data_IF_256820968255
#
_entry.id   IF_256820968255
#
_cell.length_a   1.000
_cell.length_b   1.000
_cell.length_c   1.000
_cell.angle_alpha   90.00
_cell.angle_beta   90.00
_cell.angle_gamma   90.00
#
_symmetry.space_group_name_H-M   'P 1'
#
loop_
_entity.id
_entity.type
_entity.pdbx_description
1 polymer ?
#
# COMPACT_ATOMS: atom_id res chain seq x y z
N UNK A 1 16.82 -9.41 12.01
CA UNK A 1 17.51 -8.28 11.47
C UNK A 1 17.50 -7.55 13.15
N UNK A 2 18.28 -6.60 13.63
CA UNK A 2 18.64 -5.33 14.16
C UNK A 2 17.42 -4.43 14.41
N UNK A 3 16.44 -4.39 15.29
CA UNK A 3 15.40 -3.72 15.48
C UNK A 3 16.33 -1.86 16.44
N UNK A 4 17.08 -2.33 16.94
CA UNK A 4 17.57 -0.98 17.93
C UNK A 4 17.28 0.50 16.93
N UNK A 5 17.41 0.19 16.03
CA UNK A 5 17.45 1.76 14.65
C UNK A 5 16.00 2.18 14.39
N UNK A 6 14.62 1.32 14.67
CA UNK A 6 13.77 1.39 14.27
C UNK A 6 13.14 2.24 14.67
N UNK A 7 13.44 2.40 15.62
CA UNK A 7 12.79 3.80 16.72
C UNK A 7 12.99 4.97 16.73
N UNK A 8 14.27 5.42 15.92
CA UNK A 8 15.13 6.35 15.17
C UNK A 8 14.30 6.89 14.25
N UNK A 9 13.98 5.94 13.49
CA UNK A 9 13.17 6.36 11.84
C UNK A 9 11.58 6.82 12.62
N UNK A 10 10.93 6.02 13.51
CA UNK A 10 9.69 6.50 13.81
C UNK A 10 9.41 7.95 14.14
N UNK A 11 10.96 8.72 15.02
CA UNK A 11 10.13 10.26 14.91
C UNK A 11 11.26 10.82 14.08
N UNK A 12 11.52 10.46 13.04
CA UNK A 12 12.41 11.32 11.61
C UNK A 12 10.99 12.02 11.23
N UNK A 13 11.36 13.41 11.34
CA UNK A 13 10.07 14.52 10.28
C UNK A 13 10.50 14.02 8.97
N UNK A 14 11.50 13.72 8.56
CA UNK A 14 12.01 13.65 6.94
C UNK A 14 11.21 12.19 6.62
N UNK A 15 10.83 11.03 7.32
CA UNK A 15 10.34 9.88 7.03
C UNK A 15 9.06 10.45 7.04
N UNK A 16 8.70 11.05 8.14
CA UNK A 16 7.05 11.20 8.49
C UNK A 16 6.26 11.80 7.28
N UNK A 17 6.70 12.98 7.58
CA UNK A 17 6.38 13.80 5.67
C UNK A 17 6.48 13.12 5.02
N UNK A 18 7.53 12.33 4.10
CA UNK A 18 7.63 11.53 3.05
C UNK A 18 6.45 10.23 3.10
N UNK A 19 5.96 9.82 4.24
CA UNK A 19 5.06 8.53 3.59
C UNK A 19 4.15 8.80 4.33
N UNK A 20 3.58 10.04 4.61
CA UNK A 20 1.99 10.68 5.41
C UNK A 20 1.69 11.14 4.02
N UNK A 21 2.11 12.04 2.98
CA UNK A 21 2.22 12.58 1.61
C UNK A 21 1.75 11.22 1.12
N UNK A 22 2.47 9.90 1.15
CA UNK A 22 2.24 9.00 0.43
C UNK A 22 0.75 8.41 0.83
N UNK A 23 0.47 8.28 1.98
CA UNK A 23 -0.24 7.26 2.63
C UNK A 23 -1.78 7.96 2.54
N UNK A 24 -1.77 9.51 2.50
CA UNK A 24 -2.83 10.25 2.18
C UNK A 24 -3.81 10.11 0.78
N UNK A 25 -2.65 10.05 -0.07
CA UNK A 25 -3.96 9.57 -1.54
C UNK A 25 -4.12 8.59 -1.37
N UNK A 26 -4.00 7.38 -0.77
CA UNK A 26 -4.93 6.07 -0.83
C UNK A 26 -5.87 6.29 0.32
N UNK A 27 -6.23 6.81 1.33
CA UNK A 27 -7.01 6.81 1.87
C UNK A 27 -8.37 7.31 1.67
N UNK A 28 -8.61 8.55 0.92
CA UNK A 28 -10.13 8.91 0.60
C UNK A 28 -10.60 8.53 -0.78
N UNK A 29 -11.27 7.40 -0.67
CA UNK A 29 -11.90 6.96 -1.85
C UNK A 29 -12.80 8.40 -2.44
N UNK A 30 -12.85 9.23 -2.06
CA UNK A 30 -13.30 10.42 -2.40
C UNK A 30 -12.20 11.48 -3.59
N UNK A 31 -11.63 10.93 -3.54
CA UNK A 31 -10.51 11.83 -4.86
C UNK A 31 -10.61 10.31 -5.24
N UNK A 32 -11.23 9.84 -5.83
CA UNK A 32 -10.94 8.76 -7.01
C UNK A 32 -12.27 9.29 -7.94
N UNK A 33 -13.14 9.79 -7.22
CA UNK A 33 -14.59 9.94 -8.15
C UNK A 33 -13.90 11.60 -9.15
N UNK A 34 -13.55 12.57 -8.15
CA UNK A 34 -13.31 14.11 -9.51
C UNK A 34 -12.32 13.07 -10.58
N UNK A 35 -11.08 12.41 -9.90
CA UNK A 35 -10.07 12.01 -10.60
C UNK A 35 -10.53 11.18 -11.57
N UNK A 36 -11.39 10.49 -11.74
CA UNK A 36 -11.92 9.45 -12.64
C UNK A 36 -12.64 9.92 -13.79
N UNK A 37 -13.82 11.08 -13.46
CA UNK A 37 -14.51 11.93 -13.79
C UNK A 37 -13.40 12.96 -14.81
N UNK A 38 -12.52 13.52 -14.01
CA UNK A 38 -11.54 14.27 -14.89
C UNK A 38 -10.86 14.02 -15.55
N UNK A 39 -10.19 12.53 -15.52
CA UNK A 39 -9.77 12.01 -16.55
C UNK A 39 -10.58 11.60 -17.94
N UNK A 40 -12.04 10.37 -17.30
CA UNK A 40 -12.45 10.58 -18.39
C UNK A 40 -12.88 11.42 -19.22
N UNK A 41 -13.10 13.20 -18.95
CA UNK A 41 -13.45 13.90 -19.75
C UNK A 41 -12.30 14.62 -20.69
N UNK A 42 -11.15 14.39 -20.03
CA UNK A 42 -10.39 14.51 -20.88
C UNK A 42 -9.94 13.57 -22.14
N UNK A 43 -9.61 12.68 -21.69
CA UNK A 43 -9.89 11.67 -22.92
C UNK A 43 -10.72 12.02 -23.95
N UNK A 44 -12.10 12.06 -23.17
CA UNK A 44 -13.53 12.65 -24.47
C UNK A 44 -12.46 13.96 -25.03
N UNK A 45 -12.26 15.16 -24.30
CA UNK A 45 -11.74 16.06 -25.45
C UNK A 45 -10.79 15.86 -26.26
N UNK A 46 -9.60 14.94 -25.55
CA UNK A 46 -8.80 14.60 -26.44
C UNK A 46 -8.88 13.90 -28.11
N UNK A 47 -9.68 12.83 -27.87
CA UNK A 47 -11.17 12.52 -28.68
C UNK A 47 -11.84 13.37 -29.82
N UNK A 48 -12.73 14.29 -29.24
CA UNK A 48 -13.38 15.24 -30.17
C UNK A 48 -12.22 15.87 -30.66
N UNK A 49 -11.42 16.16 -30.07
CA UNK A 49 -10.34 17.46 -30.61
C UNK A 49 -9.79 16.92 -32.34
N UNK A 50 -8.71 15.55 -31.99
CA UNK A 50 -8.17 14.97 -32.68
C UNK A 50 -9.58 14.14 -33.87
N UNK A 51 -10.59 13.67 -33.37
CA UNK A 51 -10.94 12.96 -34.61
C UNK A 51 -12.00 13.96 -35.41
N UNK A 52 -11.58 15.29 -34.70
CA UNK A 52 -12.66 16.31 -35.15
C UNK A 52 -14.57 16.62 -35.37
N UNK A 53 -14.58 15.70 -34.12
CA UNK A 53 -15.61 16.11 -33.55
C UNK A 53 -16.12 17.60 -32.90
N UNK A 54 -15.45 18.78 -33.00
CA UNK A 54 -15.71 19.76 -32.42
C UNK A 54 -16.82 20.64 -33.47
N UNK A 55 -16.11 20.61 -34.85
CA UNK A 55 -17.92 20.97 -35.32
C UNK A 55 -19.01 20.62 -35.03
N UNK A 56 -18.93 18.80 -34.80
CA UNK A 56 -20.91 18.39 -33.89
C UNK A 56 -20.99 18.82 -32.84
N UNK A 57 -19.69 18.81 -31.96
CA UNK A 57 -20.25 19.03 -30.34
C UNK A 57 -20.20 20.67 -30.27
N UNK A 58 -19.27 21.38 -31.11
CA UNK A 58 -19.55 22.89 -30.83
C UNK A 58 -18.46 23.31 -29.64
N UNK A 59 -18.04 24.84 -29.88
CA UNK A 59 -17.40 24.94 -28.82
C UNK A 59 -17.60 25.59 -27.62
N UNK A 60 -18.73 26.09 -27.67
CA UNK A 60 -19.43 26.07 -25.97
C UNK A 60 -19.18 24.85 -25.30
N UNK A 61 -19.42 23.63 -25.80
CA UNK A 61 -19.79 22.43 -24.91
C UNK A 61 -18.25 22.09 -24.44
N UNK A 62 -17.25 22.32 -25.55
CA UNK A 62 -15.88 22.09 -24.95
C UNK A 62 -15.16 23.02 -24.39
N UNK A 63 -15.41 24.29 -24.39
CA UNK A 63 -15.39 25.45 -22.94
C UNK A 63 -15.85 24.99 -21.99
N UNK A 64 -17.05 24.20 -21.57
CA UNK A 64 -17.73 23.82 -20.55
C UNK A 64 -17.26 22.74 -19.85
N UNK A 65 -16.85 21.84 -21.02
CA UNK A 65 -16.01 20.39 -20.40
C UNK A 65 -14.95 20.67 -20.09
N UNK A 66 -13.67 21.82 -20.59
CA UNK A 66 -12.72 21.80 -20.21
C UNK A 66 -12.86 22.74 -18.74
N UNK A 67 -13.85 23.69 -18.20
CA UNK A 67 -13.29 24.29 -17.09
C UNK A 67 -13.89 23.27 -15.99
N UNK A 68 -14.69 22.00 -16.41
CA UNK A 68 -15.38 21.14 -15.50
C UNK A 68 -13.86 20.37 -15.41
N UNK A 69 -13.29 19.97 -16.52
CA UNK A 69 -11.71 18.78 -16.00
C UNK A 69 -10.79 20.13 -15.23
N UNK A 70 -10.88 21.45 -15.24
CA UNK A 70 -10.04 22.10 -14.32
C UNK A 70 -10.53 21.90 -13.10
N UNK A 71 -11.31 22.42 -12.54
CA UNK A 71 -12.33 21.86 -11.51
C UNK A 71 -12.23 20.71 -10.70
N UNK A 72 -12.32 19.42 -11.62
CA UNK A 72 -12.36 18.02 -11.00
C UNK A 72 -10.28 18.23 -10.11
N UNK A 73 -9.60 18.64 -11.09
CA UNK A 73 -7.97 18.54 -10.40
C UNK A 73 -7.39 19.29 -9.47
N UNK A 74 -8.61 20.09 -9.34
CA UNK A 74 -8.55 21.73 -8.20
C UNK A 74 -9.15 20.58 -6.83
N UNK A 75 -10.37 20.11 -6.94
CA UNK A 75 -10.70 19.26 -6.05
C UNK A 75 -9.65 18.32 -6.00
N UNK A 76 -9.54 17.52 -6.41
CA UNK A 76 -8.33 16.60 -6.16
C UNK A 76 -7.27 17.00 -5.38
N UNK A 77 -6.89 17.94 -5.73
CA UNK A 77 -5.41 18.54 -4.96
C UNK A 77 -6.01 19.24 -3.56
N UNK A 78 -7.38 19.27 -3.15
CA UNK A 78 -7.48 20.04 -2.39
C UNK A 78 -8.10 19.08 -1.23
N UNK A 79 -8.35 18.03 -1.54
CA UNK A 79 -8.90 17.06 -0.61
C UNK A 79 -7.82 16.11 -0.59
N UNK A 80 -6.52 16.33 -1.02
CA UNK A 80 -5.33 15.53 -1.37
C UNK A 80 -4.57 16.30 0.13
N UNK A 81 -4.21 17.69 -0.39
CA UNK A 81 -3.87 18.61 1.29
C UNK A 81 -4.73 18.39 2.19
N UNK A 82 -5.63 18.15 2.68
CA UNK A 82 -6.44 18.76 3.50
C UNK A 82 -6.51 17.04 4.34
N UNK A 83 -6.77 15.63 3.26
CA UNK A 83 -5.69 14.56 3.90
C UNK A 83 -4.69 14.08 4.95
N UNK A 84 -3.68 14.95 4.03
CA UNK A 84 -2.66 15.19 3.97
C UNK A 84 -2.35 15.88 5.39
N UNK A 85 -2.53 17.45 5.90
CA UNK A 85 -3.20 18.22 7.17
C UNK A 85 -3.49 17.41 7.44
N UNK A 86 -4.67 16.48 7.67
CA UNK A 86 -5.16 15.64 8.77
C UNK A 86 -4.66 14.29 9.33
N UNK A 87 -3.69 13.88 8.44
CA UNK A 87 -2.91 13.04 8.95
C UNK A 87 -1.79 12.92 9.37
N UNK A 88 -1.05 14.50 9.11
CA UNK A 88 -0.03 15.15 9.43
C UNK A 88 0.16 15.17 11.14
N UNK A 89 -1.52 15.91 11.75
CA UNK A 89 -1.84 16.28 12.63
C UNK A 89 -1.93 15.37 13.43
N UNK A 90 -2.66 14.39 12.76
CA UNK A 90 -3.23 12.76 13.95
C UNK A 90 -1.54 11.80 14.18
N UNK A 91 -1.10 11.62 13.29
CA UNK A 91 0.30 11.11 13.33
C UNK A 91 1.80 11.59 13.72
N UNK A 92 2.46 11.77 14.59
CA UNK A 92 3.12 12.20 15.39
C UNK A 92 4.12 11.28 15.22
N UNK A 93 4.21 10.14 14.87
CA UNK A 93 5.48 9.01 14.78
C UNK A 93 4.97 8.59 13.54
N UNK A 94 6.17 7.90 12.70
CA UNK A 94 5.73 6.87 11.37
C UNK A 94 5.94 5.92 11.97
N UNK A 95 4.85 5.11 11.98
CA UNK A 95 5.16 3.59 12.96
C UNK A 95 5.94 2.58 12.05
N UNK A 96 6.55 2.18 12.50
CA UNK A 96 7.74 1.28 11.41
C UNK A 96 7.23 -0.23 12.10
N UNK A 97 7.23 -1.11 11.27
CA UNK A 97 6.66 -2.01 11.59
C UNK A 97 7.68 -3.64 10.28
N UNK A 98 8.29 -4.43 11.57
CA UNK A 98 8.80 -5.52 10.45
C UNK A 98 7.50 -6.46 9.96
N UNK A 99 7.81 -6.10 8.62
CA UNK A 99 7.12 -7.27 7.54
C UNK A 99 8.37 -8.39 7.41
N UNK A 100 7.77 -9.44 7.15
CA UNK A 100 8.47 -10.81 6.96
C UNK A 100 7.80 -11.39 5.09
N UNK A 101 8.59 -11.64 4.16
CA UNK A 101 8.03 -12.22 2.69
C UNK A 101 7.55 -13.61 3.42
N UNK A 102 6.29 -14.18 2.88
CA UNK A 102 5.73 -15.52 3.09
C UNK A 102 5.90 -16.10 1.53
N UNK A 103 5.03 -16.10 0.59
CA UNK A 103 4.62 -16.62 -0.49
C UNK A 103 4.76 -15.53 -1.59
N UNK A 104 4.75 -15.90 -2.67
CA UNK A 104 5.41 -14.86 -3.90
C UNK A 104 5.68 -15.33 -5.30
N UNK A 105 6.21 -15.04 -6.29
CA UNK A 105 5.98 -15.04 -7.77
C UNK A 105 7.62 -14.60 -7.58
N UNK A 106 8.56 -15.46 -7.38
CA UNK A 106 10.34 -15.38 -7.80
C UNK A 106 10.15 -14.33 -9.13
N UNK A 107 9.85 -14.94 -9.75
CA UNK A 107 9.79 -14.48 -11.39
C UNK A 107 9.53 -12.74 -11.75
N UNK A 108 8.54 -12.61 -11.27
CA UNK A 108 7.61 -10.96 -11.24
C UNK A 108 8.22 -10.42 -9.96
N UNK A 109 9.12 -11.01 -8.53
CA UNK A 109 8.99 -10.63 -7.78
C UNK A 109 8.33 -9.62 -6.84
N UNK A 110 7.57 -10.31 -6.58
CA UNK A 110 5.89 -9.44 -6.13
C UNK A 110 5.92 -11.07 -5.30
N UNK A 111 5.43 -10.49 -3.74
CA UNK A 111 5.51 -11.28 -2.14
C UNK A 111 4.37 -10.62 -2.18
N UNK A 112 3.38 -11.94 -1.14
CA UNK A 112 2.73 -11.95 0.35
C UNK A 112 3.71 -11.69 1.06
N UNK A 113 3.68 -10.47 1.88
CA UNK A 113 4.22 -10.29 3.09
C UNK A 113 3.04 -9.70 4.01
N UNK A 114 3.73 -10.09 5.12
CA UNK A 114 3.05 -10.00 6.48
C UNK A 114 3.50 -8.86 7.10
N UNK A 115 2.89 -8.49 8.25
CA UNK A 115 3.21 -7.26 9.20
C UNK A 115 2.43 -7.22 10.33
N UNK A 116 2.75 -6.83 11.54
CA UNK A 116 1.90 -5.89 12.72
C UNK A 116 1.99 -4.77 13.02
N UNK A 117 0.74 -4.47 13.76
CA UNK A 117 0.71 -2.93 13.87
C UNK A 117 0.57 -2.95 15.70
N UNK A 118 0.99 -1.83 16.44
CA UNK A 118 0.47 -1.31 17.54
C UNK A 118 1.97 -1.95 18.37
N UNK A 119 1.79 -2.78 19.38
CA UNK A 119 2.90 -3.11 20.26
C UNK A 119 3.73 -4.68 19.96
N UNK A 120 3.46 -5.36 18.64
CA UNK A 120 3.91 -6.04 18.26
C UNK A 120 5.06 -5.69 17.22
N UNK A 121 4.79 -4.81 16.75
CA UNK A 121 5.21 -3.77 15.44
C UNK A 121 6.78 -4.38 15.23
N UNK A 122 7.63 -4.21 16.32
CA UNK A 122 9.16 -4.61 15.78
C UNK A 122 9.21 -6.26 16.39
N UNK A 123 8.24 -6.94 16.67
CA UNK A 123 8.70 -8.24 17.17
C UNK A 123 8.86 -8.94 16.31
N UNK A 124 10.17 -9.26 16.13
CA UNK A 124 10.28 -10.21 14.81
C UNK A 124 10.61 -11.44 14.96
N UNK A 125 10.02 -12.27 16.64
CA UNK A 125 9.73 -13.60 16.88
C UNK A 125 8.60 -14.13 16.62
N UNK A 126 7.31 -12.83 16.82
CA UNK A 126 6.17 -12.98 16.68
C UNK A 126 5.66 -12.85 15.09
N UNK A 127 6.35 -12.50 14.35
CA UNK A 127 5.90 -12.12 12.83
C UNK A 127 6.80 -13.57 12.40
N UNK A 128 8.10 -14.02 12.76
CA UNK A 128 8.24 -15.15 12.26
C UNK A 128 7.49 -16.62 12.50
N UNK A 129 6.76 -16.52 13.81
CA UNK A 129 5.74 -17.48 14.60
C UNK A 129 4.20 -17.49 13.66
N UNK A 130 3.81 -16.30 12.76
CA UNK A 130 3.01 -16.03 12.12
C UNK A 130 2.99 -16.73 10.97
N UNK A 131 4.44 -16.21 10.53
CA UNK A 131 4.63 -16.82 9.23
C UNK A 131 4.86 -18.47 8.88
N UNK A 132 5.45 -19.04 10.10
CA UNK A 132 5.91 -20.38 10.35
C UNK A 132 4.56 -21.10 10.45
N UNK A 133 3.27 -20.35 11.09
CA UNK A 133 1.79 -20.70 11.13
C UNK A 133 1.06 -21.25 9.85
N UNK A 134 1.23 -19.89 8.75
CA UNK A 134 0.82 -20.00 7.86
C UNK A 134 1.18 -20.87 6.50
N UNK A 135 2.69 -21.40 6.58
CA UNK A 135 3.24 -22.13 5.84
C UNK A 135 3.32 -23.65 6.31
N UNK A 136 2.79 -23.96 7.88
CA UNK A 136 2.38 -25.25 8.57
C UNK A 136 0.91 -25.80 7.79
N UNK A 137 -0.04 -24.81 7.30
CA UNK A 137 -1.40 -24.96 6.83
C UNK A 137 -1.32 -26.25 5.44
N UNK A 138 -1.93 -27.42 6.17
CA UNK A 138 -2.41 -28.46 5.16
C UNK A 138 -3.36 -28.27 3.77
N UNK A 139 -2.97 -28.58 2.60
CA UNK A 139 -3.23 -27.86 1.31
C UNK A 139 -4.91 -28.46 1.36
N UNK A 140 -5.31 -29.62 2.31
CA UNK A 140 -6.20 -30.03 2.04
C UNK A 140 -7.02 -30.32 3.57
N UNK A 141 -6.67 -29.25 4.54
CA UNK A 141 -7.48 -29.14 6.02
C UNK A 141 -8.65 -28.78 5.95
N UNK A 142 -9.68 -29.02 6.52
CA UNK A 142 -11.13 -28.85 7.05
C UNK A 142 -11.46 -27.42 7.86
N UNK A 143 -10.37 -26.90 8.50
CA UNK A 143 -10.45 -25.89 9.46
C UNK A 143 -10.75 -24.87 8.34
N UNK A 144 -11.75 -23.58 9.19
CA UNK A 144 -12.47 -22.75 8.35
C UNK A 144 -11.19 -21.53 8.22
N UNK A 145 -10.80 -21.35 9.65
CA UNK A 145 -9.91 -19.86 9.36
C UNK A 145 -8.64 -20.41 8.59
N UNK A 146 -8.15 -22.15 8.01
CA UNK A 146 -6.72 -22.27 7.82
C UNK A 146 -6.90 -21.92 6.09
N UNK A 147 -8.74 -22.30 5.74
CA UNK A 147 -8.76 -22.21 4.28
C UNK A 147 -9.28 -20.84 3.98
N UNK A 148 -9.61 -20.04 5.13
CA UNK A 148 -9.81 -18.50 4.95
C UNK A 148 -7.95 -17.92 4.86
N UNK A 149 -7.44 -18.72 5.67
CA UNK A 149 -5.69 -18.24 4.99
C UNK A 149 -5.11 -18.15 3.84
N UNK A 150 -5.26 -20.01 2.78
CA UNK A 150 -5.24 -20.13 2.34
C UNK A 150 -5.56 -19.57 1.18
N UNK A 151 -6.97 -19.25 1.28
CA UNK A 151 -7.29 -18.23 -0.13
C UNK A 151 -6.45 -17.04 -0.35
N UNK A 152 -6.41 -16.41 1.48
CA UNK A 152 -5.71 -15.25 1.60
C UNK A 152 -4.49 -14.76 0.46
N UNK A 153 -3.86 -15.90 0.50
CA UNK A 153 -2.64 -16.26 -0.21
C UNK A 153 -2.45 -17.02 -1.61
N UNK A 154 -3.52 -17.58 -2.04
CA UNK A 154 -3.60 -18.01 -3.11
C UNK A 154 -3.19 -17.39 -4.44
N UNK A 155 -1.85 -18.00 -5.25
CA UNK A 155 -1.02 -17.19 -5.72
C UNK A 155 -1.95 -17.02 -7.33
N UNK A 156 -2.85 -17.12 -7.19
CA UNK A 156 -3.67 -16.16 -9.07
C UNK A 156 -3.78 -15.57 -9.32
N UNK A 157 -3.39 -14.35 -8.52
CA UNK A 157 -3.24 -12.91 -8.96
C UNK A 157 -2.56 -12.10 -8.28
N UNK A 158 -1.51 -11.68 -9.28
CA UNK A 158 -0.75 -10.45 -8.49
C UNK A 158 -1.33 -9.00 -9.04
N UNK A 159 -1.14 -8.30 -7.77
CA UNK A 159 -1.84 -7.19 -7.46
C UNK A 159 -0.89 -6.44 -6.92
N UNK A 160 -0.05 -6.15 -6.96
CA UNK A 160 1.17 -5.46 -6.28
C UNK A 160 0.07 -3.73 -5.85
N UNK A 161 -0.95 -3.51 -6.59
CA UNK A 161 -1.30 -2.40 -5.40
C UNK A 161 -2.78 -2.90 -4.55
N UNK A 162 -2.66 -3.85 -4.04
CA UNK A 162 -3.47 -4.34 -3.43
C UNK A 162 -3.42 -3.58 -2.22
N UNK A 163 -4.82 -3.45 -1.77
CA UNK A 163 -4.66 -2.82 -0.17
C UNK A 163 -4.56 -4.28 0.75
N UNK A 164 -4.01 -3.61 1.77
CA UNK A 164 -3.79 -4.79 2.97
C UNK A 164 -4.80 -5.17 3.48
N UNK A 165 -5.30 -6.71 3.62
CA UNK A 165 -6.00 -7.45 4.25
C UNK A 165 -5.56 -7.72 5.17
N UNK A 166 -6.33 -7.96 6.17
CA UNK A 166 -6.50 -7.75 7.78
C UNK A 166 -6.22 -9.48 8.21
N UNK A 167 -5.43 -10.39 8.78
CA UNK A 167 -5.64 -11.53 9.15
C UNK A 167 -7.14 -12.35 10.08
N UNK A 168 -7.82 -13.24 9.87
CA UNK A 168 -8.23 -13.81 11.52
C UNK A 168 -8.22 -14.00 12.44
N UNK A 169 -8.38 -13.09 13.47
CA UNK A 169 -7.98 -12.42 14.77
C UNK A 169 -7.67 -13.75 15.72
N UNK A 170 -8.23 -15.17 15.21
CA UNK A 170 -8.37 -16.57 15.95
C UNK A 170 -7.54 -16.86 15.57
N UNK A 171 -6.90 -16.38 13.99
CA UNK A 171 -5.38 -17.00 13.77
C UNK A 171 -4.29 -16.51 14.32
N UNK A 172 -3.92 -15.29 14.77
CA UNK A 172 -3.06 -14.44 15.41
C UNK A 172 -3.41 -14.44 17.11
N UNK A 173 -3.66 -14.66 17.29
CA UNK A 173 -4.24 -14.99 19.09
C UNK A 173 -4.23 -13.87 19.35
N UNK A 174 -5.79 -12.60 18.46
CA UNK A 174 -6.38 -11.39 18.77
C UNK A 174 -5.12 -10.34 18.09
N UNK A 175 -3.84 -10.76 17.65
CA UNK A 175 -3.37 -9.75 17.30
C UNK A 175 -3.83 -9.21 15.96
N UNK A 176 -3.46 -7.78 15.50
CA UNK A 176 -3.98 -7.17 14.37
C UNK A 176 -2.48 -7.28 13.51
N UNK A 177 -2.27 -8.29 12.60
CA UNK A 177 -1.95 -8.56 11.26
C UNK A 177 -2.11 -8.69 10.11
N UNK A 178 -1.50 -8.13 9.22
CA UNK A 178 -2.40 -7.78 8.06
C UNK A 178 -1.09 -8.35 6.92
N UNK A 179 -2.14 -8.93 5.87
CA UNK A 179 -1.04 -9.32 4.28
C UNK A 179 -1.12 -8.32 3.55
N UNK A 180 0.06 -7.77 2.50
CA UNK A 180 -0.27 -7.24 1.21
C UNK A 180 0.95 -7.94 0.07
N UNK A 181 0.90 -7.70 -0.69
CA UNK A 181 1.46 -7.77 -1.98
C UNK A 181 2.45 -6.54 -2.06
N UNK A 182 3.82 -6.96 -1.83
CA UNK A 182 4.55 -6.14 -2.15
C UNK A 182 5.57 -6.38 -3.49
N UNK A 183 5.76 -5.69 -4.12
CA UNK A 183 6.86 -5.70 -5.59
C UNK A 183 8.45 -5.41 -4.94
N UNK A 184 8.76 -6.05 -5.05
CA UNK A 184 10.11 -6.12 -4.11
C UNK A 184 11.00 -5.92 -5.49
N UNK A 185 10.87 -6.53 -6.71
CA UNK A 185 11.50 -6.22 -8.02
C UNK A 185 12.12 -4.84 -8.54
N UNK A 186 11.43 -3.41 -7.81
CA UNK A 186 11.39 -2.41 -7.77
C UNK A 186 12.63 -2.04 -7.20
N UNK A 187 13.04 -2.65 -6.02
CA UNK A 187 14.09 -2.28 -5.47
C UNK A 187 15.63 -2.25 -6.05
N UNK A 188 16.64 -1.52 -5.70
CA UNK A 188 18.02 -2.09 -5.89
C UNK A 188 18.34 -3.57 -5.46
N UNK A 189 19.43 -4.65 -6.24
CA UNK A 189 19.48 -5.69 -5.85
C UNK A 189 19.95 -5.82 -4.62
N UNK A 190 20.95 -4.97 -4.21
CA UNK A 190 21.97 -5.11 -3.04
C UNK A 190 20.58 -4.68 -1.79
N UNK A 191 19.59 -4.18 -1.92
CA UNK A 191 18.22 -4.11 -0.94
C UNK A 191 18.18 -5.05 -1.02
N UNK A 192 17.23 -5.92 -1.86
CA UNK A 192 16.93 -7.12 -2.04
C UNK A 192 17.55 -7.98 -1.74
N UNK A 193 18.78 -8.32 -1.95
CA UNK A 193 20.12 -8.69 -0.83
C UNK A 193 19.76 -9.12 0.61
N UNK A 194 19.92 -7.85 1.01
CA UNK A 194 19.60 -7.15 2.49
C UNK A 194 18.58 -8.10 2.93
N UNK A 195 17.14 -7.85 2.13
CA UNK A 195 16.03 -8.83 2.45
C UNK A 195 16.30 -10.27 3.27
N UNK A 196 16.94 -10.78 1.58
CA UNK A 196 17.06 -12.52 2.07
C UNK A 196 18.50 -12.91 2.82
N UNK A 197 19.31 -11.88 3.63
CA UNK A 197 19.89 -12.35 4.13
C UNK A 197 19.65 -11.49 5.83
N UNK A 198 18.38 -10.59 6.21
CA UNK A 198 18.18 -10.55 6.88
C UNK A 198 16.81 -11.87 7.18
N UNK A 199 16.98 -12.50 7.18
CA UNK A 199 15.36 -14.11 7.14
C UNK A 199 14.08 -13.34 6.53
N UNK A 200 14.33 -12.55 5.13
CA UNK A 200 13.57 -12.57 3.99
C UNK A 200 12.60 -11.62 5.41
N UNK A 201 13.05 -10.56 6.26
CA UNK A 201 12.42 -9.34 6.73
C UNK A 201 13.01 -8.28 6.22
N UNK A 202 11.81 -7.10 6.19
CA UNK A 202 12.30 -5.77 5.82
C UNK A 202 11.06 -4.88 7.06
N UNK A 203 11.52 -3.71 6.78
CA UNK A 203 10.90 -2.44 7.89
C UNK A 203 9.70 -2.17 6.66
N UNK A 204 8.98 -1.68 6.98
CA UNK A 204 7.71 -0.99 6.62
C UNK A 204 7.14 0.25 7.20
N UNK A 205 6.75 1.05 6.65
CA UNK A 205 5.66 2.55 7.23
C UNK A 205 4.50 1.92 6.92
N UNK A 206 3.78 1.94 8.04
CA UNK A 206 2.11 1.61 8.05
C UNK A 206 1.45 2.27 8.37
N UNK A 207 1.51 3.84 8.46
CA UNK A 207 0.54 5.06 9.06
C UNK A 207 -0.91 5.24 8.84
N UNK A 208 -1.42 4.15 7.58
CA UNK A 208 -2.56 3.35 7.52
C UNK A 208 -2.20 2.13 7.22
N UNK A 209 -2.53 1.34 8.52
CA UNK A 209 -2.25 -0.12 8.48
C UNK A 209 -2.78 -1.14 6.64
N UNK A 210 -3.97 -0.23 6.13
CA UNK A 210 -4.62 -0.94 5.07
C UNK A 210 -3.34 -0.70 3.62
N UNK A 211 -2.05 0.03 3.83
CA UNK A 211 -1.83 1.09 3.09
C UNK A 211 0.19 1.00 3.32
N UNK A 212 0.84 0.14 3.58
CA UNK A 212 1.90 0.39 4.34
C UNK A 212 2.91 0.74 3.31
N UNK A 213 4.31 0.76 3.06
CA UNK A 213 4.58 1.18 2.44
C UNK A 213 6.31 0.62 2.93
N UNK A 214 7.60 -0.25 2.28
CA UNK A 214 8.07 -0.08 2.21
C UNK A 214 9.23 1.07 2.81
N UNK A 215 9.99 0.92 4.24
CA UNK A 215 10.97 1.85 4.36
C UNK A 215 12.26 1.89 3.73
N UNK A 216 12.10 2.59 2.35
CA UNK A 216 13.57 2.46 1.69
C UNK A 216 15.00 2.87 2.40
N UNK A 217 14.96 3.92 3.09
CA UNK A 217 15.65 4.20 4.19
C UNK A 217 16.65 3.60 4.39
N UNK A 218 15.74 2.20 4.97
CA UNK A 218 16.77 0.85 5.98
C UNK A 218 17.92 0.80 4.89
N UNK A 219 17.64 0.58 3.40
CA UNK A 219 18.78 0.14 2.59
C UNK A 219 19.72 1.12 2.53
N UNK A 220 19.70 2.50 3.00
CA UNK A 220 20.40 3.56 1.78
C UNK A 220 22.09 3.96 3.10
#
# INVERSE_FOLDING_TARGET
MNTTHLGKFEHDRTIIDKYVKSSAFGKNKLVYAPLIIGIGLLCFLAFAIFEGLVETIGIGAISIMSVIVVVCFILVAVINRSAHKKLYEETKTAPVCIAKKVYGNDVQNIYYCIYSTGETRHDSSFINKIAEKIFAIPTNTNDKIDKEILDLFKIDFVKPGEFAKKLPLAFTDGVAVWRRQFALGNLPKDAQQTIEDNDRQFCVVAIVPENPRILTEQFS
#
